data_IF_257032830112
#
_entry.id   IF_257032830112
#
_cell.length_a   1.000
_cell.length_b   1.000
_cell.length_c   1.000
_cell.angle_alpha   90.00
_cell.angle_beta   90.00
_cell.angle_gamma   90.00
#
_symmetry.space_group_name_H-M   'P 1'
#
loop_
_entity.id
_entity.type
_entity.pdbx_description
1 polymer ?
#
# COMPACT_ATOMS: atom_id res chain seq x y z
N UNK A 1 13.66 -4.85 -13.12
CA UNK A 1 13.28 -4.54 -11.15
C UNK A 1 14.47 -3.54 -11.10
N UNK A 2 14.99 -2.66 -11.54
CA UNK A 2 16.68 -1.59 -11.38
C UNK A 2 15.55 -0.38 -12.03
N UNK A 3 14.48 -0.34 -12.30
CA UNK A 3 14.56 1.29 -13.46
C UNK A 3 14.68 1.89 -12.83
N UNK A 4 14.10 2.60 -11.63
CA UNK A 4 14.31 3.33 -10.67
C UNK A 4 15.57 4.27 -10.48
N UNK A 5 16.91 3.05 -10.99
CA UNK A 5 18.22 3.41 -10.59
C UNK A 5 18.84 4.05 -11.72
N UNK A 6 18.40 3.20 -13.04
CA UNK A 6 19.01 3.45 -14.04
C UNK A 6 17.74 3.86 -15.18
N UNK A 7 16.68 4.01 -15.15
CA UNK A 7 15.79 4.93 -15.66
C UNK A 7 16.26 6.10 -15.69
N UNK A 8 15.96 6.73 -17.13
CA UNK A 8 15.85 7.87 -18.26
C UNK A 8 14.53 8.26 -17.56
N UNK A 9 15.15 9.98 -17.05
CA UNK A 9 13.98 10.68 -16.77
C UNK A 9 13.80 12.24 -17.94
N UNK A 10 12.89 12.23 -18.75
CA UNK A 10 12.63 13.23 -19.23
C UNK A 10 12.74 14.76 -18.86
N UNK A 11 12.52 14.83 -17.59
CA UNK A 11 12.38 15.81 -16.98
C UNK A 11 12.12 15.77 -15.54
N UNK A 12 13.41 15.96 -14.68
CA UNK A 12 13.49 16.18 -12.87
C UNK A 12 12.79 17.17 -12.63
N UNK A 13 12.13 17.95 -13.02
CA UNK A 13 10.76 18.93 -12.20
C UNK A 13 9.53 18.19 -12.02
N UNK A 14 9.24 17.04 -13.04
CA UNK A 14 8.35 16.45 -13.04
C UNK A 14 8.19 14.60 -12.31
N UNK A 15 6.82 14.38 -11.61
CA UNK A 15 7.33 13.50 -11.00
C UNK A 15 6.91 12.08 -12.11
N UNK A 16 7.55 11.32 -12.79
CA UNK A 16 7.11 10.36 -13.13
C UNK A 16 6.94 8.56 -13.37
N UNK A 17 7.47 8.93 -11.88
CA UNK A 17 7.57 7.57 -11.34
C UNK A 17 7.35 7.45 -9.48
N UNK A 18 7.32 6.38 -8.80
CA UNK A 18 7.19 6.22 -7.59
C UNK A 18 8.57 7.03 -6.67
N UNK A 19 9.40 6.33 -7.58
CA UNK A 19 10.96 7.04 -7.24
C UNK A 19 11.66 8.19 -6.84
N UNK A 20 10.67 8.88 -7.78
CA UNK A 20 10.85 10.50 -7.59
C UNK A 20 9.67 10.96 -6.75
N UNK A 21 9.04 10.36 -5.55
CA UNK A 21 8.09 10.60 -4.89
C UNK A 21 9.36 11.15 -3.38
N UNK A 22 9.02 12.32 -2.58
CA UNK A 22 9.98 12.05 -1.66
C UNK A 22 9.80 10.88 -0.34
N UNK A 23 8.87 10.29 0.16
CA UNK A 23 8.66 9.02 0.97
C UNK A 23 9.81 8.55 0.07
N UNK A 24 9.76 7.85 -1.53
CA UNK A 24 11.34 6.94 -1.64
C UNK A 24 12.31 7.68 -1.46
N UNK A 25 12.67 8.82 -1.77
CA UNK A 25 14.01 9.43 -1.50
C UNK A 25 14.30 9.33 0.34
N UNK A 26 13.31 9.64 0.88
CA UNK A 26 13.59 9.70 2.94
C UNK A 26 13.43 8.61 3.07
N UNK A 27 12.82 7.17 2.14
CA UNK A 27 13.36 6.11 2.65
C UNK A 27 14.54 5.53 2.74
N UNK A 28 14.86 6.13 1.11
CA UNK A 28 16.64 4.98 0.84
C UNK A 28 17.69 6.19 1.62
N UNK A 29 17.31 7.54 2.22
CA UNK A 29 18.14 8.16 3.00
C UNK A 29 17.96 7.53 4.46
N UNK A 30 17.30 6.67 4.86
CA UNK A 30 16.91 6.70 5.95
C UNK A 30 17.45 5.10 5.89
N UNK A 31 17.49 4.19 5.40
CA UNK A 31 18.26 3.07 4.71
C UNK A 31 19.17 2.68 3.78
N UNK A 32 20.07 3.35 3.95
CA UNK A 32 21.46 2.97 2.99
C UNK A 32 21.36 2.18 2.78
N UNK A 33 22.18 0.85 3.42
CA UNK A 33 22.13 -0.71 3.52
C UNK A 33 21.43 -1.01 2.64
N UNK A 34 20.12 -1.04 2.52
CA UNK A 34 18.91 -1.04 1.67
C UNK A 34 18.80 -0.60 0.30
N UNK A 35 19.03 0.20 0.25
CA UNK A 35 19.24 1.45 -0.93
C UNK A 35 20.20 0.88 -1.39
N UNK A 36 21.68 0.52 -1.22
CA UNK A 36 22.46 0.37 -1.94
C UNK A 36 22.60 -0.83 -2.73
N UNK A 37 21.80 -1.69 -2.80
CA UNK A 37 21.06 -2.99 -3.14
C UNK A 37 19.95 -2.37 -4.37
N UNK A 38 19.97 -2.10 -5.87
CA UNK A 38 18.90 -1.37 -6.43
C UNK A 38 17.96 -3.20 -6.83
N UNK A 39 18.89 -4.10 -6.74
CA UNK A 39 17.19 -5.22 -6.96
C UNK A 39 16.60 -5.53 -5.99
N UNK A 40 16.86 -4.70 -4.75
CA UNK A 40 15.64 -4.36 -3.60
C UNK A 40 14.09 -3.99 -4.08
N UNK A 41 13.34 -4.50 -3.59
CA UNK A 41 11.82 -4.68 -3.88
C UNK A 41 11.03 -3.64 -3.09
N UNK A 42 11.03 -2.43 -3.66
CA UNK A 42 9.56 -1.22 -3.28
C UNK A 42 8.66 -1.48 -3.54
N UNK A 43 7.27 -2.21 -2.79
CA UNK A 43 6.29 -2.47 -2.52
C UNK A 43 5.25 -0.99 -2.29
N UNK A 44 4.18 -1.09 -2.78
CA UNK A 44 2.90 -0.73 -2.61
C UNK A 44 1.54 -1.58 -2.16
N UNK A 45 1.15 -1.13 -1.39
CA UNK A 45 0.07 -2.10 -0.93
C UNK A 45 -1.50 -0.89 -0.83
N UNK A 46 -2.15 -1.92 -1.57
CA UNK A 46 -4.13 -1.62 -1.94
C UNK A 46 -5.29 -2.41 -1.37
N UNK A 47 -5.89 -1.91 -0.71
CA UNK A 47 -6.69 -2.37 -0.21
C UNK A 47 -8.27 -1.53 -0.07
N UNK A 48 -9.61 -2.09 -0.49
CA UNK A 48 -10.91 -1.18 -0.30
C UNK A 48 -11.76 -2.14 -0.21
N UNK A 49 -12.74 -2.10 0.01
CA UNK A 49 -14.33 -2.79 0.10
C UNK A 49 -15.04 -2.35 -0.63
N UNK A 50 -15.45 -3.51 -1.60
CA UNK A 50 -16.59 -3.57 -2.86
C UNK A 50 -17.60 -4.36 -2.34
N UNK A 51 -18.91 -4.07 -2.76
CA UNK A 51 -20.30 -4.82 -2.80
C UNK A 51 -20.29 -5.90 -4.42
N UNK A 52 -20.08 -6.75 -4.42
CA UNK A 52 -19.60 -7.21 -5.99
C UNK A 52 -21.32 -7.71 -6.67
N UNK A 53 -22.35 -7.77 -5.88
CA UNK A 53 -23.55 -7.81 -5.90
C UNK A 53 -24.10 -6.16 -5.76
N UNK A 54 -25.27 -5.97 -6.64
CA UNK A 54 -25.55 -4.88 -7.03
C UNK A 54 -26.74 -4.35 -5.80
N UNK A 55 -27.02 -3.13 -5.58
CA UNK A 55 -27.77 -2.66 -4.22
C UNK A 55 -29.27 -2.96 -3.35
N UNK A 56 -29.55 -3.59 -4.57
CA UNK A 56 -30.92 -5.08 -4.67
C UNK A 56 -30.32 -6.34 -3.87
N UNK A 57 -29.26 -6.39 -3.90
CA UNK A 57 -28.97 -8.14 -3.35
C UNK A 57 -28.83 -8.25 -1.56
N UNK A 58 -28.38 -9.31 -1.40
CA UNK A 58 -28.24 -9.69 -0.05
C UNK A 58 -26.82 -8.87 0.27
N UNK A 59 -26.68 -7.96 1.09
CA UNK A 59 -25.51 -7.64 1.55
C UNK A 59 -24.27 -7.81 1.73
N UNK A 60 -23.05 -7.50 0.96
CA UNK A 60 -21.65 -8.25 0.85
C UNK A 60 -21.01 -7.44 0.28
N UNK A 61 -19.83 -7.49 1.26
CA UNK A 61 -18.46 -6.67 1.09
C UNK A 61 -17.28 -7.70 0.82
N UNK A 62 -16.66 -7.25 -0.35
CA UNK A 62 -15.16 -8.37 -0.55
C UNK A 62 -14.01 -7.55 -0.68
N UNK A 63 -13.28 -7.83 0.21
CA UNK A 63 -11.65 -6.67 0.43
C UNK A 63 -10.67 -7.45 -0.37
N UNK A 64 -10.11 -6.92 -1.39
CA UNK A 64 -9.43 -7.65 -1.76
C UNK A 64 -8.18 -6.82 -1.69
N UNK A 65 -6.54 -7.39 -1.12
CA UNK A 65 -5.49 -6.87 -0.82
C UNK A 65 -4.58 -7.09 -2.07
N UNK A 66 -4.14 -5.97 -2.40
CA UNK A 66 -3.15 -5.49 -3.82
C UNK A 66 -1.85 -5.72 -3.23
N UNK A 67 -0.34 -6.24 -3.67
CA UNK A 67 0.86 -5.52 -3.79
C UNK A 67 1.17 -5.52 -4.73
N UNK A 68 1.95 -4.28 -5.20
CA UNK A 68 2.74 -3.88 -6.39
C UNK A 68 4.24 -3.73 -6.12
N UNK A 69 4.90 -3.96 -7.14
CA UNK A 69 6.11 -3.48 -7.31
C UNK A 69 6.19 -2.47 -7.61
N UNK A 70 6.75 -1.49 -7.27
CA UNK A 70 7.04 -0.42 -7.53
C UNK A 70 8.63 -0.09 -8.67
N UNK A 71 9.62 -1.37 -8.90
CA UNK A 71 11.08 -1.29 -8.89
C UNK A 71 10.91 -1.52 -10.80
N UNK A 72 9.16 -1.40 -11.45
CA UNK A 72 9.38 -1.81 -12.89
C UNK A 72 9.40 -0.07 -13.39
N UNK A 73 9.16 -0.19 -14.55
CA UNK A 73 9.53 1.30 -15.65
C UNK A 73 8.43 1.41 -15.54
N UNK A 74 7.79 2.94 -15.41
CA UNK A 74 6.08 3.77 -15.36
C UNK A 74 5.44 2.77 -16.49
N UNK A 75 5.88 2.64 -17.53
CA UNK A 75 4.65 1.89 -18.63
C UNK A 75 4.28 0.08 -18.31
N UNK A 76 4.83 -0.09 -17.08
CA UNK A 76 4.45 -1.49 -16.56
C UNK A 76 4.17 -1.18 -14.90
N UNK A 77 4.38 -0.69 -14.48
CA UNK A 77 4.64 -0.58 -12.37
C UNK A 77 2.78 -0.36 -12.31
N UNK A 78 1.98 -0.36 -12.68
CA UNK A 78 0.82 0.06 -12.71
C UNK A 78 -0.35 -0.73 -13.62
N UNK A 79 0.66 -1.87 -14.39
CA UNK A 79 -0.37 -2.46 -15.55
C UNK A 79 -0.72 -3.73 -14.75
N UNK A 80 -1.70 -4.22 -14.88
CA UNK A 80 -2.74 -5.51 -14.53
C UNK A 80 -1.64 -6.50 -13.78
N UNK A 81 -0.96 -6.81 -14.95
CA UNK A 81 0.14 -8.21 -14.65
C UNK A 81 0.92 -7.62 -13.58
N UNK A 82 0.90 -6.79 -12.96
CA UNK A 82 2.24 -6.33 -11.95
C UNK A 82 1.37 -6.54 -10.97
N UNK A 83 0.49 -6.27 -10.52
CA UNK A 83 -0.44 -5.88 -9.21
C UNK A 83 -1.15 -7.20 -9.24
N UNK A 84 -0.35 -7.58 -7.97
CA UNK A 84 -0.55 -9.19 -7.68
C UNK A 84 -1.69 -9.19 -6.35
N UNK A 85 -2.84 -10.20 -6.80
CA UNK A 85 -3.96 -10.30 -5.53
C UNK A 85 -3.22 -11.43 -4.26
N UNK A 86 -3.00 -10.16 -3.36
CA UNK A 86 -2.53 -11.39 -2.23
C UNK A 86 -3.35 -11.78 -1.44
N UNK A 87 -4.28 -11.07 -0.82
CA UNK A 87 -5.46 -11.66 -0.27
C UNK A 87 -6.62 -11.41 -0.98
N UNK A 88 -7.87 -12.59 -0.42
CA UNK A 88 -9.07 -11.86 -0.77
C UNK A 88 -10.04 -11.83 0.44
N UNK A 89 -11.08 -11.25 1.42
CA UNK A 89 -11.56 -11.37 2.48
C UNK A 89 -13.02 -11.40 1.84
N UNK A 90 -13.46 -12.11 1.60
CA UNK A 90 -15.10 -12.51 1.76
C UNK A 90 -16.11 -11.43 2.57
N UNK A 91 -17.15 -11.33 2.18
CA UNK A 91 -18.20 -10.58 3.55
C UNK A 91 -18.66 -12.10 4.03
N UNK A 92 -19.97 -11.85 4.95
CA UNK A 92 -21.12 -11.02 4.28
C UNK A 92 -21.12 -9.32 4.43
N UNK A 93 -19.88 -9.15 5.55
CA UNK A 93 -20.22 -7.61 6.42
C UNK A 93 -18.30 -7.45 6.07
N UNK A 94 -18.05 -6.14 6.40
CA UNK A 94 -16.47 -5.68 6.33
C UNK A 94 -15.72 -6.05 7.75
N UNK A 95 -14.83 -6.70 6.90
CA UNK A 95 -14.02 -7.04 8.32
C UNK A 95 -13.54 -6.03 9.80
N UNK A 96 -13.91 -4.72 9.76
CA UNK A 96 -13.86 -3.99 10.75
C UNK A 96 -12.72 -4.10 11.33
N UNK A 97 -12.67 -4.43 12.78
CA UNK A 97 -11.76 -4.44 13.72
C UNK A 97 -11.04 -5.39 13.54
N UNK A 98 -11.33 -6.78 12.41
CA UNK A 98 -10.57 -7.92 12.14
C UNK A 98 -9.54 -7.90 11.30
N UNK A 99 -9.24 -6.76 10.42
CA UNK A 99 -8.52 -6.61 9.08
C UNK A 99 -7.07 -7.14 9.50
N UNK A 100 -6.34 -7.09 10.10
CA UNK A 100 -5.48 -7.19 10.94
C UNK A 100 -4.90 -8.68 10.80
N UNK A 101 -5.96 -9.13 11.54
CA UNK A 101 -6.04 -10.88 11.65
C UNK A 101 -5.73 -11.94 10.32
N UNK A 102 -6.62 -10.58 9.76
CA UNK A 102 -6.69 -11.79 7.71
C UNK A 102 -5.36 -11.08 7.10
N UNK A 103 -4.72 -10.10 7.67
CA UNK A 103 -3.36 -9.17 6.93
C UNK A 103 -2.12 -10.26 7.44
N UNK A 104 -2.42 -10.73 8.65
CA UNK A 104 -1.16 -11.13 9.30
C UNK A 104 -0.18 -12.05 8.66
N UNK A 105 -0.69 -13.18 7.77
CA UNK A 105 0.30 -13.66 6.46
C UNK A 105 1.02 -12.73 5.70
N UNK A 106 0.44 -12.48 5.10
CA UNK A 106 1.00 -10.96 4.43
C UNK A 106 2.13 -10.21 4.95
N UNK A 107 1.58 -9.73 6.33
CA UNK A 107 2.63 -9.11 7.40
C UNK A 107 3.87 -10.18 7.47
N UNK A 108 3.76 -11.04 8.23
CA UNK A 108 4.83 -12.39 8.22
C UNK A 108 5.67 -12.05 7.47
N UNK A 109 5.49 -12.84 5.88
CA UNK A 109 6.22 -12.74 5.16
C UNK A 109 6.32 -11.20 4.70
N UNK A 110 5.93 -10.04 4.97
CA UNK A 110 6.48 -8.74 4.48
C UNK A 110 8.01 -8.54 5.59
N UNK A 111 7.80 -9.16 6.82
CA UNK A 111 8.83 -8.96 7.71
C UNK A 111 10.00 -9.76 7.51
N UNK A 112 9.88 -11.24 6.91
CA UNK A 112 10.39 -11.81 6.67
C UNK A 112 11.45 -11.74 5.70
N UNK A 113 10.76 -10.68 4.87
CA UNK A 113 12.01 -10.41 3.38
C UNK A 113 12.60 -8.80 4.10
N UNK A 114 11.63 -8.25 4.62
CA UNK A 114 12.57 -7.26 5.25
C UNK A 114 13.95 -7.85 6.42
N UNK A 115 13.60 -8.46 7.20
CA UNK A 115 14.63 -9.20 8.26
C UNK A 115 15.74 -10.12 7.47
N UNK A 116 15.46 -11.06 6.69
CA UNK A 116 15.97 -11.73 6.25
C UNK A 116 16.27 -12.04 4.96
N UNK A 117 15.38 -11.45 3.82
CA UNK A 117 15.13 -11.52 2.83
C UNK A 117 15.35 -12.66 2.14
N UNK A 118 15.26 -13.49 0.39
CA UNK A 118 15.24 -14.59 0.00
C UNK A 118 16.35 -14.39 -1.04
N UNK A 119 17.16 -15.93 -0.80
CA UNK A 119 18.18 -15.38 -2.06
C UNK A 119 17.36 -15.58 -3.46
N UNK A 120 17.83 -14.95 -4.47
CA UNK A 120 16.93 -14.50 -5.49
C UNK A 120 18.30 -14.64 -6.66
N UNK A 121 17.58 -15.72 -7.71
CA UNK A 121 18.75 -15.78 -8.77
C UNK A 121 18.63 -14.19 -9.98
N UNK A 122 19.67 -13.24 -10.28
CA UNK A 122 19.47 -12.03 -11.41
C UNK A 122 19.73 -12.85 -13.06
N UNK A 123 18.93 -13.01 -13.36
CA UNK A 123 18.37 -13.55 -14.56
C UNK A 123 19.92 -12.69 -15.53
N UNK A 124 19.97 -11.46 -15.39
CA UNK A 124 20.49 -10.90 -16.12
C UNK A 124 22.15 -10.39 -15.43
N UNK A 125 22.88 -10.64 -14.56
CA UNK A 125 24.04 -10.88 -13.81
C UNK A 125 24.36 -11.97 -13.92
N UNK A 126 23.56 -13.01 -13.95
CA UNK A 126 23.73 -14.61 -13.30
C UNK A 126 24.47 -15.13 -12.47
N UNK A 127 23.48 -14.40 -11.40
CA UNK A 127 24.47 -14.39 -10.02
C UNK A 127 23.27 -14.37 -9.10
N UNK A 128 23.10 -14.94 -7.81
CA UNK A 128 22.32 -15.06 -6.91
C UNK A 128 23.14 -13.69 -5.99
N UNK A 129 21.77 -13.24 -5.51
CA UNK A 129 21.89 -12.05 -4.55
C UNK A 129 20.75 -12.51 -3.14
N UNK A 130 20.95 -11.80 -2.24
CA UNK A 130 19.84 -11.89 -1.19
C UNK A 130 19.06 -10.51 -1.58
N UNK A 131 17.60 -11.02 -1.85
CA UNK A 131 16.57 -9.95 -2.21
C UNK A 131 16.08 -9.41 -1.07
N UNK A 132 15.79 -8.33 -0.62
CA UNK A 132 15.12 -7.90 0.62
C UNK A 132 13.91 -7.00 -0.32
N UNK A 133 12.75 -6.35 0.33
CA UNK A 133 11.39 -5.94 0.18
C UNK A 133 11.08 -5.33 1.23
N UNK A 134 10.69 -4.29 0.61
CA UNK A 134 10.30 -2.89 1.99
C UNK A 134 8.68 -2.59 1.21
N UNK A 135 7.51 -2.05 2.11
CA UNK A 135 6.23 -2.05 2.14
C UNK A 135 6.51 -0.52 2.35
N UNK A 136 6.72 0.59 1.14
CA UNK A 136 6.61 2.25 1.30
C UNK A 136 5.42 3.12 1.90
N UNK A 137 4.25 2.43 0.88
CA UNK A 137 3.20 2.87 1.63
C UNK A 137 2.09 1.89 1.28
N UNK A 138 1.29 2.49 1.91
CA UNK A 138 -0.61 2.13 1.60
C UNK A 138 -1.44 3.08 0.74
N UNK A 139 -2.55 2.65 0.05
CA UNK A 139 -3.35 2.74 -1.13
C UNK A 139 -4.69 2.29 -0.46
N UNK A 140 -5.69 3.22 -0.09
CA UNK A 140 -6.75 3.01 0.46
C UNK A 140 -7.70 4.39 0.46
N UNK A 141 -9.29 3.80 0.34
CA UNK A 141 -10.06 4.86 0.76
C UNK A 141 -9.86 5.60 2.16
N UNK A 142 -10.82 6.40 2.58
CA UNK A 142 -11.28 7.12 4.03
C UNK A 142 -11.07 5.85 4.95
N UNK A 143 -12.34 5.23 5.23
CA UNK A 143 -12.87 4.13 5.44
C UNK A 143 -12.13 2.79 5.39
N UNK A 144 -10.97 2.08 4.75
CA UNK A 144 -9.97 1.55 4.75
C UNK A 144 -9.26 1.73 5.35
N UNK A 145 -8.77 3.20 5.13
CA UNK A 145 -7.55 3.84 5.95
C UNK A 145 -7.51 3.46 7.51
N UNK A 146 -8.91 3.46 7.88
CA UNK A 146 -8.85 3.61 9.52
C UNK A 146 -9.07 2.11 10.04
N UNK A 147 -9.47 1.28 8.87
CA UNK A 147 -9.19 -0.28 9.61
C UNK A 147 -7.48 -0.53 9.73
N UNK A 148 -7.07 0.31 8.19
CA UNK A 148 -5.60 0.10 7.94
C UNK A 148 -4.40 0.35 9.24
N UNK A 149 -4.87 1.43 9.58
CA UNK A 149 -4.01 2.06 10.57
C UNK A 149 -4.59 2.39 11.73
N UNK A 150 -5.70 1.60 12.39
CA UNK A 150 -6.35 1.84 13.35
C UNK A 150 -6.84 2.94 13.89
N UNK A 151 -6.84 4.11 13.18
CA UNK A 151 -7.09 5.38 13.38
C UNK A 151 -8.95 5.46 13.14
N UNK A 152 -9.48 6.31 13.76
CA UNK A 152 -10.92 6.97 14.30
C UNK A 152 -10.81 7.79 12.89
N UNK A 153 -11.60 7.30 11.83
CA UNK A 153 -11.71 8.37 10.76
C UNK A 153 -13.44 8.86 10.72
N UNK A 154 -13.60 8.51 11.70
CA UNK A 154 -15.33 9.51 12.21
C UNK A 154 -14.96 10.48 13.34
N UNK A 155 -16.00 11.45 13.80
CA UNK A 155 -15.26 12.68 14.53
C UNK A 155 -14.71 13.38 14.55
N UNK A 156 -14.85 13.94 15.26
CA UNK A 156 -13.67 15.38 15.57
C UNK A 156 -12.12 15.27 15.46
N UNK A 157 -11.60 13.93 15.67
CA UNK A 157 -10.48 13.05 15.26
C UNK A 157 -10.16 12.49 13.91
N UNK A 158 -11.07 12.85 13.12
CA UNK A 158 -10.80 11.97 11.80
C UNK A 158 -9.63 12.32 10.81
N UNK A 159 -9.28 13.43 10.83
CA UNK A 159 -8.01 13.60 10.21
C UNK A 159 -7.04 13.46 10.88
N UNK A 160 -5.84 12.29 10.72
CA UNK A 160 -4.65 11.74 11.50
C UNK A 160 -4.01 12.75 11.14
N UNK A 161 -4.09 14.11 10.32
CA UNK A 161 -3.28 14.99 10.13
C UNK A 161 -3.54 16.28 11.17
N UNK A 162 -4.70 16.85 10.83
CA UNK A 162 -5.02 17.81 11.99
C UNK A 162 -5.44 17.55 13.30
N UNK A 163 -5.62 16.47 13.86
CA UNK A 163 -6.55 15.93 15.22
C UNK A 163 -7.49 16.66 15.96
N UNK A 164 -6.79 16.73 17.16
CA UNK A 164 -7.49 18.36 17.75
C UNK A 164 -7.64 19.38 17.31
N UNK A 165 -6.79 20.02 16.57
CA UNK A 165 -6.70 21.29 15.84
C UNK A 165 -7.67 21.56 14.47
N UNK A 166 -8.32 20.05 14.07
CA UNK A 166 -9.27 20.26 13.32
C UNK A 166 -10.92 21.42 14.00
N UNK A 167 -11.10 22.53 13.11
CA UNK A 167 -12.18 23.25 12.92
C UNK A 167 -13.24 22.16 12.53
N UNK A 168 -13.85 21.03 13.87
CA UNK A 168 -15.16 20.55 13.43
C UNK A 168 -16.00 20.54 14.60
N UNK A 169 -17.47 20.76 13.74
CA UNK A 169 -18.69 21.05 14.39
C UNK A 169 -19.89 20.12 13.95
N UNK A 170 -20.24 19.73 14.62
CA UNK A 170 -21.60 18.86 14.76
C UNK A 170 -22.68 19.88 14.01
N UNK A 171 -23.62 19.02 12.76
CA UNK A 171 -24.40 19.12 12.47
C UNK A 171 -25.36 18.90 13.61
N UNK A 172 -26.19 19.43 14.05
CA UNK A 172 -27.72 19.66 14.49
C UNK A 172 -28.93 19.27 13.75
N UNK A 173 -29.25 17.53 14.16
CA UNK A 173 -30.39 16.92 13.25
C UNK A 173 -31.40 17.65 13.59
N UNK A 174 -32.29 18.74 12.38
CA UNK A 174 -33.67 19.12 12.37
C UNK A 174 -33.85 17.35 12.77
N UNK A 175 -35.01 17.85 13.95
CA UNK A 175 -35.49 16.78 14.95
C UNK A 175 -37.06 16.95 13.98
N UNK A 176 -37.29 16.11 13.25
CA UNK A 176 -38.43 16.00 12.19
C UNK A 176 -39.61 15.59 13.00
N UNK A 177 -40.58 16.51 12.94
CA UNK A 177 -41.51 16.37 13.99
C UNK A 177 -42.88 15.16 13.38
#
# INVERSE_FOLDING_TARGET
MRWHEGGVRHDNSIITHPADAEAWKQFDATYPMFAQEPRNVRLGLCTYGFSPFGVSATPYSCWPVFVTPYNLPPSMCMRREYIFLSLMIPGPKSPGKSLDVYLRPLIDELKMLWEDGVNTFDAWRRQNFNMKATLLWTISDFPAYGMLSGWSTHGKLACPYCMEHSKSFVLEHETDS
#
